data_IF_269497477550
#
_entry.id   IF_269497477550
#
_cell.length_a   1.000
_cell.length_b   1.000
_cell.length_c   1.000
_cell.angle_alpha   90.00
_cell.angle_beta   90.00
_cell.angle_gamma   90.00
#
_symmetry.space_group_name_H-M   'P 1'
#
loop_
_entity.id
_entity.type
_entity.pdbx_description
1 polymer ?
#
# COMPACT_ATOMS: atom_id res chain seq x y z
N UNK A 1 -6.78 -18.97 -11.76
CA UNK A 1 -6.32 -18.28 -10.84
C UNK A 1 -5.90 -18.96 -9.53
N UNK A 2 -6.04 -20.24 -9.16
CA UNK A 2 -5.37 -21.46 -8.07
C UNK A 2 -3.89 -21.30 -8.59
N UNK A 3 -3.02 -21.71 -9.47
CA UNK A 3 -1.81 -21.61 -9.92
C UNK A 3 -1.03 -20.18 -9.26
N UNK A 4 -1.66 -19.20 -9.54
CA UNK A 4 -1.07 -17.87 -9.57
C UNK A 4 -1.42 -17.67 -8.03
N UNK A 5 -2.18 -17.97 -7.33
CA UNK A 5 -2.27 -18.01 -5.89
C UNK A 5 -1.04 -18.41 -5.22
N UNK A 6 -0.79 -19.85 -5.12
CA UNK A 6 0.06 -20.57 -4.84
C UNK A 6 1.51 -20.05 -4.86
N UNK A 7 2.05 -19.67 -6.68
CA UNK A 7 3.31 -18.81 -6.33
C UNK A 7 3.07 -17.67 -4.95
N UNK A 8 1.99 -16.90 -5.40
CA UNK A 8 2.03 -15.77 -4.37
C UNK A 8 2.21 -16.04 -3.02
N UNK A 9 1.05 -17.01 -2.98
CA UNK A 9 1.41 -17.72 -1.17
C UNK A 9 2.79 -18.57 -0.97
N UNK A 10 4.05 -18.51 -1.70
CA UNK A 10 5.00 -18.76 -1.48
C UNK A 10 6.30 -18.21 -1.07
N UNK A 11 6.19 -18.87 -0.08
CA UNK A 11 6.88 -17.42 1.62
C UNK A 11 8.59 -17.64 0.64
N UNK A 12 9.16 -18.31 0.20
CA UNK A 12 10.77 -18.16 -0.18
C UNK A 12 11.14 -17.66 -1.70
N UNK A 13 10.26 -17.45 -2.44
CA UNK A 13 10.52 -16.59 -3.96
C UNK A 13 12.13 -15.96 -4.06
N UNK A 14 12.32 -16.54 -4.62
CA UNK A 14 13.81 -15.44 -5.29
C UNK A 14 13.60 -14.15 -5.92
N UNK A 15 12.50 -13.55 -5.92
CA UNK A 15 12.08 -12.57 -6.73
C UNK A 15 12.00 -11.17 -5.58
N UNK A 16 12.43 -9.78 -6.18
CA UNK A 16 11.32 -8.72 -5.39
C UNK A 16 9.91 -8.19 -5.33
N UNK A 17 9.35 -8.08 -4.10
CA UNK A 17 7.81 -7.91 -4.59
C UNK A 17 7.88 -6.76 -5.38
N UNK A 18 8.43 -5.50 -5.90
CA UNK A 18 8.19 -4.67 -6.84
C UNK A 18 7.91 -5.32 -8.63
N UNK A 19 9.01 -6.46 -8.02
CA UNK A 19 8.69 -7.25 -9.95
C UNK A 19 7.51 -8.16 -9.99
N UNK A 20 7.68 -8.44 -8.64
CA UNK A 20 6.30 -9.62 -9.02
C UNK A 20 5.18 -8.97 -9.17
N UNK A 21 4.72 -7.56 -8.41
CA UNK A 21 3.57 -7.12 -8.59
C UNK A 21 3.55 -6.61 -10.28
N UNK A 22 4.80 -5.94 -11.04
CA UNK A 22 4.76 -5.88 -12.14
C UNK A 22 4.17 -7.03 -13.05
N UNK A 23 4.82 -8.05 -12.83
CA UNK A 23 4.45 -9.43 -13.54
C UNK A 23 2.79 -9.61 -13.04
N UNK A 24 2.49 -9.77 -12.08
CA UNK A 24 0.96 -10.03 -11.99
C UNK A 24 0.34 -8.54 -12.16
N UNK A 25 0.23 -7.31 -12.45
CA UNK A 25 -0.59 -6.66 -13.11
C UNK A 25 -0.72 -6.71 -14.44
N UNK A 26 0.62 -6.94 -15.46
CA UNK A 26 0.43 -7.64 -16.52
C UNK A 26 -0.18 -8.71 -16.96
N UNK A 27 -0.11 -9.40 -16.17
CA UNK A 27 -1.11 -10.85 -15.97
C UNK A 27 -2.38 -10.54 -15.49
N UNK A 28 -2.95 -9.61 -14.87
CA UNK A 28 -4.42 -8.88 -14.76
C UNK A 28 -5.02 -8.29 -15.63
N UNK A 29 -4.23 -7.82 -16.45
CA UNK A 29 -4.48 -7.17 -17.96
C UNK A 29 -4.63 -8.23 -18.69
N UNK A 30 -3.56 -9.07 -19.14
CA UNK A 30 -3.62 -10.54 -20.41
C UNK A 30 -5.10 -11.19 -19.62
N UNK A 31 -5.61 -11.38 -18.55
CA UNK A 31 -6.15 -12.52 -17.84
C UNK A 31 -7.96 -11.58 -17.96
N UNK A 32 -7.68 -10.27 -18.08
CA UNK A 32 -9.05 -9.23 -18.77
C UNK A 32 -9.35 -9.52 -20.35
N UNK A 33 -8.17 -9.59 -20.45
CA UNK A 33 -8.07 -9.21 -22.15
C UNK A 33 -8.85 -10.67 -22.87
N UNK A 34 -7.79 -11.78 -22.15
CA UNK A 34 -8.17 -13.15 -22.96
C UNK A 34 -9.70 -13.48 -22.08
N UNK A 35 -10.80 -13.21 -21.64
CA UNK A 35 -11.68 -12.95 -21.11
C UNK A 35 -12.76 -12.34 -21.64
N UNK A 36 -12.47 -11.21 -22.51
CA UNK A 36 -13.33 -10.29 -23.44
C UNK A 36 -13.45 -9.13 -22.44
N UNK A 37 -13.09 -9.12 -21.14
CA UNK A 37 -13.29 -7.88 -19.94
C UNK A 37 -12.56 -6.92 -19.94
N UNK A 38 -13.15 -6.25 -21.21
CA UNK A 38 -12.68 -4.64 -21.39
C UNK A 38 -13.98 -3.45 -21.59
N UNK A 39 -13.31 -2.42 -21.12
CA UNK A 39 -14.86 -1.54 -20.75
C UNK A 39 -15.29 -1.01 -19.46
N UNK A 40 -16.23 -0.20 -19.26
CA UNK A 40 -16.53 0.03 -17.77
C UNK A 40 -18.08 -0.44 -17.44
N UNK A 41 -18.79 -1.67 -18.31
CA UNK A 41 -19.53 -2.53 -17.96
C UNK A 41 -19.08 -3.51 -17.26
N UNK A 42 -17.55 -3.84 -17.25
CA UNK A 42 -17.03 -4.69 -16.48
C UNK A 42 -16.20 -4.46 -15.26
N UNK A 43 -16.93 -3.52 -14.79
CA UNK A 43 -15.86 -2.53 -13.59
C UNK A 43 -15.92 -3.66 -12.66
N UNK A 44 -17.21 -4.42 -12.00
CA UNK A 44 -17.03 -5.10 -11.16
C UNK A 44 -16.39 -6.68 -11.19
N UNK A 45 -16.26 -7.04 -12.27
CA UNK A 45 -15.38 -8.52 -12.31
C UNK A 45 -14.11 -8.14 -12.28
N UNK A 46 -13.61 -6.44 -12.75
CA UNK A 46 -12.35 -6.56 -12.77
C UNK A 46 -11.99 -5.90 -11.31
N UNK A 47 -13.01 -5.47 -10.78
CA UNK A 47 -12.52 -4.95 -9.42
C UNK A 47 -12.89 -6.44 -8.72
N UNK A 48 -13.16 -7.44 -8.84
CA UNK A 48 -13.45 -9.13 -8.59
C UNK A 48 -12.19 -10.14 -8.57
N UNK A 49 -11.87 -9.38 -10.09
CA UNK A 49 -10.29 -10.45 -10.40
C UNK A 49 -9.13 -9.56 -9.48
N UNK A 50 -9.19 -8.42 -9.06
CA UNK A 50 -8.23 -7.61 -8.22
C UNK A 50 -8.11 -8.20 -6.58
N UNK A 51 -9.18 -7.65 -6.32
CA UNK A 51 -9.53 -8.27 -5.21
C UNK A 51 -9.13 -9.02 -4.81
N UNK A 52 -9.40 -10.79 -5.81
CA UNK A 52 -8.66 -11.91 -5.21
C UNK A 52 -7.02 -12.63 -5.25
N UNK A 53 -6.51 -11.11 -6.14
CA UNK A 53 -4.84 -11.37 -6.47
C UNK A 53 -4.06 -10.53 -5.77
N UNK A 54 -4.41 -8.90 -5.86
CA UNK A 54 -3.82 -8.04 -5.63
C UNK A 54 -3.26 -8.19 -3.92
N UNK A 55 -3.97 -8.84 -2.75
CA UNK A 55 -4.14 -9.05 -1.40
C UNK A 55 -2.63 -10.02 -1.12
N UNK A 56 -2.72 -10.69 -1.86
CA UNK A 56 -1.53 -11.87 -1.83
C UNK A 56 0.33 -11.25 -2.12
N UNK A 57 0.06 -10.09 -2.67
CA UNK A 57 1.23 -9.30 -2.76
C UNK A 57 1.92 -9.13 -1.24
N UNK A 58 2.93 -9.09 -0.90
CA UNK A 58 3.60 -8.40 -0.09
C UNK A 58 4.17 -7.20 0.28
N UNK A 59 3.60 -6.46 0.17
CA UNK A 59 3.54 -4.92 0.17
C UNK A 59 4.67 -4.65 1.14
N UNK A 60 4.49 -4.91 2.01
CA UNK A 60 5.48 -4.55 3.47
C UNK A 60 7.35 -5.12 3.04
N UNK A 61 7.66 -6.11 2.17
CA UNK A 61 8.45 -6.17 1.59
C UNK A 61 9.72 -5.15 0.69
N UNK A 62 8.26 -4.20 -0.15
CA UNK A 62 8.86 -3.21 -0.71
C UNK A 62 9.54 -2.25 0.22
N UNK A 63 10.86 -1.18 -0.39
CA UNK A 63 10.94 0.01 0.29
C UNK A 63 9.93 1.43 -0.06
N UNK A 64 9.61 2.53 0.68
CA UNK A 64 8.54 3.59 0.33
C UNK A 64 8.18 3.91 -0.95
N UNK A 65 9.61 3.52 -1.39
CA UNK A 65 10.10 4.18 -2.89
C UNK A 65 9.38 3.80 -3.73
N UNK A 66 9.64 1.86 -3.93
CA UNK A 66 9.29 1.22 -4.41
C UNK A 66 7.34 0.88 -4.72
N UNK A 67 7.04 1.45 -3.47
CA UNK A 67 5.62 1.38 -3.31
C UNK A 67 5.18 2.66 -4.22
N UNK A 68 5.90 3.61 -4.00
CA UNK A 68 5.18 4.84 -4.29
C UNK A 68 5.27 4.91 -5.60
N UNK A 69 6.07 4.47 -6.53
CA UNK A 69 6.44 4.57 -7.91
C UNK A 69 5.60 3.67 -8.26
N UNK A 70 5.16 2.27 -7.97
CA UNK A 70 5.12 1.59 -8.25
C UNK A 70 3.03 1.37 -8.53
N UNK A 71 3.23 0.46 -7.20
CA UNK A 71 1.72 -0.24 -7.19
C UNK A 71 0.50 1.27 -6.18
N UNK A 72 1.25 2.24 -5.48
CA UNK A 72 0.40 3.18 -5.25
C UNK A 72 -0.04 3.94 -7.05
N UNK A 73 0.81 4.13 -7.74
CA UNK A 73 0.24 4.70 -8.91
C UNK A 73 -0.86 3.88 -9.82
N UNK A 74 -0.38 2.55 -9.49
CA UNK A 74 -1.69 1.40 -9.99
C UNK A 74 -3.10 1.81 -10.19
N UNK A 75 -4.47 1.66 -10.51
CA UNK A 75 -5.76 1.64 -10.41
C UNK A 75 -6.27 0.50 -9.69
N UNK A 76 -5.62 -0.56 -8.98
CA UNK A 76 -5.26 -1.47 -8.47
C UNK A 76 -5.37 -1.85 -6.94
N UNK A 77 -5.36 -0.71 -6.24
CA UNK A 77 -5.59 -0.04 -4.93
C UNK A 77 -6.52 1.24 -4.74
N UNK A 78 -7.54 0.78 -4.27
CA UNK A 78 -7.79 2.19 -3.84
C UNK A 78 -7.05 3.23 -2.43
N UNK A 79 -7.69 4.76 -3.00
CA UNK A 79 -6.61 5.95 -2.41
C UNK A 79 -5.76 5.00 -0.31
N UNK A 80 -7.81 4.74 -0.01
CA UNK A 80 -7.31 4.69 1.39
C UNK A 80 -6.40 2.81 1.69
N UNK A 81 -6.35 2.01 0.71
CA UNK A 81 -5.79 0.97 0.74
C UNK A 81 -4.29 1.50 0.18
N UNK A 82 -3.55 2.10 -0.32
CA UNK A 82 -2.92 2.73 -0.79
C UNK A 82 -1.97 3.15 0.60
N UNK A 83 -3.00 4.68 0.99
CA UNK A 83 -2.30 4.74 2.15
C UNK A 83 -2.29 4.57 3.39
N UNK A 84 -3.21 3.19 3.35
CA UNK A 84 -2.73 2.23 4.88
C UNK A 84 -1.46 1.66 4.58
N UNK A 85 -1.28 0.68 3.67
CA UNK A 85 -0.45 0.60 3.20
C UNK A 85 0.93 0.99 3.55
N UNK A 86 1.08 2.14 2.51
CA UNK A 86 2.47 3.28 3.07
C UNK A 86 2.87 3.33 3.89
N UNK A 87 1.27 3.84 5.22
CA UNK A 87 1.89 3.91 6.62
C UNK A 87 2.73 3.00 7.10
N UNK A 88 2.56 1.43 6.83
CA UNK A 88 3.20 0.40 7.22
C UNK A 88 3.89 0.18 6.57
N UNK A 89 4.76 0.47 5.76
CA UNK A 89 5.94 0.48 4.89
C UNK A 89 6.96 1.41 5.53
N UNK A 90 6.32 3.14 5.62
CA UNK A 90 7.58 4.22 5.70
C UNK A 90 7.10 3.88 7.24
N UNK A 91 6.54 3.66 8.29
CA UNK A 91 6.71 3.52 9.61
C UNK A 91 6.08 2.34 10.14
N UNK A 92 6.52 1.37 10.54
CA UNK A 92 5.99 0.12 10.48
C UNK A 92 5.44 -0.13 12.27
N UNK A 93 5.90 0.90 12.99
CA UNK A 93 5.28 0.98 14.26
C UNK A 93 4.27 1.90 14.48
N UNK A 94 3.75 2.66 13.33
CA UNK A 94 2.38 3.79 13.71
C UNK A 94 1.29 2.58 14.17
N UNK A 95 1.47 1.44 14.39
CA UNK A 95 -0.07 1.45 14.41
C UNK A 95 -1.54 1.49 14.14
N UNK A 96 -1.03 2.16 12.67
CA UNK A 96 -2.10 2.48 11.43
C UNK A 96 -2.42 0.70 10.91
N UNK A 97 -3.62 0.43 10.65
CA UNK A 97 -4.23 -0.81 10.27
C UNK A 97 -4.03 -1.25 9.17
N UNK A 98 -3.72 -2.05 8.34
CA UNK A 98 -3.37 -2.70 7.17
C UNK A 98 -5.04 -2.95 6.94
N UNK A 99 -5.11 -3.15 5.77
CA UNK A 99 -6.30 -3.15 4.99
C UNK A 99 -7.04 -4.82 4.90
N UNK A 100 -7.99 -4.69 5.07
CA UNK A 100 -8.76 -5.63 5.16
C UNK A 100 -8.36 -6.79 3.87
N UNK A 101 -7.58 -8.25 4.29
CA UNK A 101 -7.58 -9.41 3.38
C UNK A 101 -5.96 -9.32 2.69
N UNK A 102 -5.38 -7.95 3.12
CA UNK A 102 -4.24 -7.93 2.67
C UNK A 102 -3.20 -8.55 3.70
N UNK A 103 -1.83 -9.32 2.61
CA UNK A 103 -0.42 -9.46 3.41
C UNK A 103 0.21 -9.12 4.16
N UNK A 104 0.10 -9.56 5.71
CA UNK A 104 1.35 -9.27 6.84
C UNK A 104 2.71 -9.93 6.72
N UNK A 105 2.48 -10.71 5.34
CA UNK A 105 3.39 -11.55 5.28
C UNK A 105 4.50 -11.03 4.47
N UNK A 106 6.04 -10.89 5.24
CA UNK A 106 7.39 -11.08 4.67
C UNK A 106 8.14 -12.14 4.60
N UNK A 107 8.02 -11.80 2.57
CA UNK A 107 8.35 -13.11 1.86
C UNK A 107 10.11 -13.29 2.24
N UNK A 108 10.61 -14.26 2.73
CA UNK A 108 12.25 -14.19 2.78
C UNK A 108 12.83 -14.78 1.61
N UNK A 109 13.04 -13.12 0.89
CA UNK A 109 13.98 -13.26 -0.37
C UNK A 109 15.27 -13.78 -0.04
N UNK A 110 16.20 -14.57 -0.65
CA UNK A 110 17.57 -14.15 -0.55
C UNK A 110 18.30 -13.86 -1.21
N UNK A 111 17.43 -12.91 -1.66
CA UNK A 111 18.21 -11.25 -2.50
C UNK A 111 17.90 -10.24 -1.70
N UNK A 112 19.53 -10.25 -1.31
CA UNK A 112 20.32 -8.89 -0.39
C UNK A 112 19.53 -7.49 -1.08
N UNK A 113 18.78 -6.88 -0.21
CA UNK A 113 18.83 -5.76 -0.69
C UNK A 113 19.51 -4.68 0.21
N UNK A 114 20.96 -3.90 -0.62
CA UNK A 114 21.05 -2.73 0.35
C UNK A 114 20.29 -2.49 0.88
N UNK A 115 19.86 -2.03 2.54
CA UNK A 115 19.22 -0.91 3.02
C UNK A 115 19.81 0.30 2.88
N UNK A 116 18.73 1.19 1.68
CA UNK A 116 18.98 2.51 1.74
C UNK A 116 17.59 2.63 2.14
N UNK A 117 18.47 2.72 3.68
CA UNK A 117 17.72 3.52 5.27
C UNK A 117 17.79 5.04 4.88
N UNK A 118 16.70 5.07 4.74
CA UNK A 118 16.57 6.87 4.52
C UNK A 118 16.07 7.35 5.70
N UNK A 119 17.17 7.68 6.65
CA UNK A 119 17.21 8.53 7.83
C UNK A 119 16.75 10.35 7.18
N UNK A 120 15.70 10.00 7.26
CA UNK A 120 14.91 10.86 7.36
C UNK A 120 14.12 11.37 8.68
N UNK A 121 15.06 12.19 9.66
CA UNK A 121 14.81 12.71 10.66
C UNK A 121 13.90 13.98 10.16
N UNK A 122 12.84 13.66 10.00
CA UNK A 122 11.55 14.64 9.87
C UNK A 122 10.52 14.28 10.96
N UNK A 123 10.97 15.52 12.25
CA UNK A 123 10.08 15.31 13.43
C UNK A 123 9.01 16.29 12.64
N UNK A 124 7.75 15.58 12.25
CA UNK A 124 6.40 16.48 12.50
C UNK A 124 6.20 16.65 13.43
N UNK A 125 5.96 18.81 13.89
CA UNK A 125 5.76 19.12 14.60
C UNK A 125 4.47 19.35 14.94
N UNK A 126 3.60 18.52 14.93
CA UNK A 126 1.95 18.55 15.31
C UNK A 126 1.89 19.79 16.31
N UNK A 127 1.68 20.94 15.75
CA UNK A 127 1.17 21.98 16.65
C UNK A 127 -0.56 21.49 17.21
N UNK A 128 -0.41 21.23 18.43
CA UNK A 128 -1.83 20.96 18.71
C UNK A 128 -2.24 22.57 18.98
N UNK A 129 -3.34 22.56 18.36
CA UNK A 129 -4.65 23.75 18.78
C UNK A 129 -4.68 23.96 20.05
N UNK A 130 -4.59 24.36 21.19
CA UNK A 130 -4.72 24.88 22.20
C UNK A 130 -6.25 25.75 22.36
N UNK A 131 -6.88 24.77 22.92
CA UNK A 131 -8.34 25.43 23.29
C UNK A 131 -8.61 26.99 24.09
N UNK A 132 -9.25 27.40 23.03
CA UNK A 132 -9.06 28.98 23.46
C UNK A 132 -10.72 28.86 24.67
N UNK A 133 -10.40 28.98 25.50
CA UNK A 133 -11.18 29.85 26.21
C UNK A 133 -11.19 31.19 26.17
N UNK A 134 -12.23 31.55 26.07
CA UNK A 134 -12.69 33.91 26.38
C UNK A 134 -12.47 34.17 27.63
N UNK A 135 -11.49 35.48 28.05
CA UNK A 135 -11.29 36.14 28.85
C UNK A 135 -12.01 37.34 28.61
N UNK A 136 -12.97 37.65 28.94
CA UNK A 136 -13.55 38.69 29.49
C UNK A 136 -12.75 39.66 30.39
N UNK A 137 -11.50 40.60 29.67
CA UNK A 137 -11.73 41.67 30.63
C UNK A 137 -11.99 43.18 29.62
N UNK A 138 -13.27 43.80 31.05
CA UNK A 138 -13.66 44.81 31.16
C UNK A 138 -12.62 45.90 31.90
N UNK A 139 -11.66 46.69 31.39
CA UNK A 139 -11.16 47.66 32.86
C UNK A 139 -11.31 48.71 32.77
N UNK A 140 -11.81 49.45 33.53
CA UNK A 140 -12.31 50.98 33.62
C UNK A 140 -11.31 51.58 34.14
N UNK A 141 -11.42 53.15 33.30
CA UNK A 141 -11.17 54.52 33.44
C UNK A 141 -9.33 55.09 32.76
N UNK A 142 -9.73 55.97 31.99
CA UNK A 142 -9.67 57.42 32.56
C UNK A 142 -10.97 58.45 32.12
#
# INVERSE_FOLDING_TARGET
ISILKMILEESSLNISESVLFKAVESWIRAELERKGISGLEYFEEQQQLCAKIIPHICFLNMNPKEFAEGPAMSNLLTKDEAFAIFMNISSPNCGYPMPNGFSKMIRKSTIKYKDNKCESGVQFHFSSASSRQPSTNKTFFS
#
